data_IF_263248158162
#
_entry.id   IF_263248158162
#
_cell.length_a   1.000
_cell.length_b   1.000
_cell.length_c   1.000
_cell.angle_alpha   90.00
_cell.angle_beta   90.00
_cell.angle_gamma   90.00
#
_symmetry.space_group_name_H-M   'P 1'
#
loop_
_entity.id
_entity.type
_entity.pdbx_description
1 polymer ?
#
# COMPACT_ATOMS: atom_id res chain seq x y z
N UNK A 1 -16.77 14.02 19.11
CA UNK A 1 -17.52 13.80 18.18
C UNK A 1 -17.23 14.96 17.04
N UNK A 2 -16.51 15.66 17.18
CA UNK A 2 -15.44 16.51 16.26
C UNK A 2 -14.63 15.75 15.88
N UNK A 3 -13.85 15.17 15.79
CA UNK A 3 -12.43 14.06 15.83
C UNK A 3 -13.22 12.89 14.44
N UNK A 4 -14.21 12.85 14.47
CA UNK A 4 -15.38 11.74 13.33
C UNK A 4 -15.74 12.67 12.36
N UNK A 5 -15.88 13.70 12.21
CA UNK A 5 -16.67 14.71 11.24
C UNK A 5 -15.04 15.59 10.27
N UNK A 6 -14.10 15.57 11.03
CA UNK A 6 -12.72 16.10 10.47
C UNK A 6 -12.47 14.63 9.52
N UNK A 7 -12.59 13.77 9.92
CA UNK A 7 -11.96 12.51 9.23
C UNK A 7 -13.23 11.88 7.99
N UNK A 8 -14.11 12.30 8.14
CA UNK A 8 -15.16 12.03 6.92
C UNK A 8 -15.10 13.33 6.13
N UNK A 9 -14.28 14.47 6.32
CA UNK A 9 -14.08 15.80 5.72
C UNK A 9 -12.99 15.03 4.82
N UNK A 10 -11.78 14.70 5.46
CA UNK A 10 -10.71 14.18 4.48
C UNK A 10 -10.68 13.35 3.67
N UNK A 11 -11.51 11.90 3.76
CA UNK A 11 -12.05 11.21 3.01
C UNK A 11 -12.46 11.53 1.77
N UNK A 12 -13.88 12.25 2.25
CA UNK A 12 -14.64 13.25 1.14
C UNK A 12 -13.32 14.49 0.33
N UNK A 13 -12.69 14.74 0.63
CA UNK A 13 -11.60 15.92 -0.31
C UNK A 13 -10.34 15.10 -1.01
N UNK A 14 -10.48 13.85 -0.55
CA UNK A 14 -9.03 12.41 -1.31
C UNK A 14 -10.25 11.76 -2.00
N UNK A 15 -11.56 11.39 -2.38
CA UNK A 15 -12.13 11.06 -2.83
C UNK A 15 -12.31 12.02 -4.71
N UNK A 16 -12.00 13.20 -3.78
CA UNK A 16 -12.64 14.38 -4.68
C UNK A 16 -11.39 14.56 -5.15
N UNK A 17 -10.01 14.44 -5.07
CA UNK A 17 -8.82 14.67 -5.41
C UNK A 17 -8.60 13.73 -6.67
N UNK A 18 -9.32 12.36 -6.16
CA UNK A 18 -9.59 11.53 -7.53
C UNK A 18 -10.01 11.53 -8.24
N UNK A 19 -11.43 12.44 -8.42
CA UNK A 19 -12.30 12.46 -9.25
C UNK A 19 -11.34 13.82 -9.87
N UNK A 20 -10.64 14.59 -9.64
CA UNK A 20 -10.32 16.52 -10.72
C UNK A 20 -9.05 15.34 -11.58
N UNK A 21 -8.66 14.17 -11.66
CA UNK A 21 -7.84 13.91 -12.67
C UNK A 21 -6.24 13.04 -11.91
N UNK A 22 -6.54 12.99 -10.37
CA UNK A 22 -5.26 12.49 -9.96
C UNK A 22 -5.07 11.20 -10.55
N UNK A 23 -3.48 10.77 -11.01
CA UNK A 23 -2.98 9.87 -11.54
C UNK A 23 -2.20 9.56 -10.71
N UNK A 24 -1.88 9.79 -9.17
CA UNK A 24 -1.16 8.76 -8.04
C UNK A 24 -2.35 9.19 -6.59
N UNK A 25 -1.74 8.08 -6.23
CA UNK A 25 -2.36 7.72 -5.06
C UNK A 25 -1.38 7.54 -4.21
N UNK A 26 -0.97 8.34 -2.77
CA UNK A 26 -0.11 7.60 -1.77
C UNK A 26 -0.52 6.96 -0.70
N UNK A 27 -0.66 6.08 -0.53
CA UNK A 27 -0.75 5.37 0.86
C UNK A 27 0.22 4.43 1.54
N UNK A 28 0.01 4.57 2.94
CA UNK A 28 1.01 3.75 3.80
C UNK A 28 0.79 1.93 4.50
N UNK A 29 2.09 1.90 4.19
CA UNK A 29 1.74 -0.13 4.71
C UNK A 29 2.55 -0.14 6.05
N UNK A 30 1.94 -1.03 7.18
CA UNK A 30 2.77 -1.47 7.99
C UNK A 30 2.73 -2.80 7.78
N UNK A 31 4.10 -3.87 8.08
CA UNK A 31 4.50 -5.10 7.88
C UNK A 31 3.96 -5.66 8.78
N UNK A 32 3.94 -7.12 9.65
CA UNK A 32 3.57 -7.94 10.81
C UNK A 32 4.52 -7.60 12.09
N UNK A 33 5.74 -6.82 11.50
CA UNK A 33 6.54 -6.45 12.43
C UNK A 33 6.55 -4.61 13.35
N UNK A 34 5.22 -4.15 12.44
CA UNK A 34 5.45 -2.43 12.75
C UNK A 34 5.92 -1.48 11.91
N UNK A 35 7.14 -2.13 10.85
CA UNK A 35 8.15 -1.64 9.81
C UNK A 35 6.61 -0.34 8.88
N UNK A 36 7.37 0.82 9.03
CA UNK A 36 6.01 1.40 7.76
C UNK A 36 6.90 1.24 6.33
N UNK A 37 5.94 1.85 5.11
CA UNK A 37 7.09 1.79 4.10
C UNK A 37 5.43 2.79 3.45
N UNK A 38 5.86 3.69 2.86
CA UNK A 38 5.41 4.74 2.19
C UNK A 38 5.37 4.31 0.82
N UNK A 39 4.32 3.64 -0.10
CA UNK A 39 3.58 3.65 -1.33
C UNK A 39 2.94 4.04 -2.21
N UNK A 40 3.12 4.51 -3.24
CA UNK A 40 2.40 5.25 -4.30
C UNK A 40 2.22 4.51 -5.25
N UNK A 41 0.92 3.97 -5.96
CA UNK A 41 0.39 3.76 -7.02
C UNK A 41 0.24 4.97 -8.12
N UNK A 42 0.11 4.72 -9.09
CA UNK A 42 -0.16 5.92 -10.26
C UNK A 42 -0.27 4.74 -11.50
N UNK A 43 -0.88 5.67 -12.34
CA UNK A 43 -1.05 5.32 -13.66
C UNK A 43 -0.15 6.60 -14.85
N UNK A 44 0.42 5.91 -15.64
CA UNK A 44 1.47 6.47 -16.29
C UNK A 44 0.72 7.58 -17.69
N UNK A 45 1.20 8.79 -17.81
CA UNK A 45 0.81 9.74 -18.84
C UNK A 45 0.59 9.38 -20.24
N UNK A 46 1.30 7.96 -20.80
CA UNK A 46 1.54 7.84 -21.85
C UNK A 46 1.59 6.42 -22.11
N UNK A 47 1.48 5.73 -23.14
CA UNK A 47 1.55 3.84 -23.59
C UNK A 47 0.00 3.48 -22.36
N UNK A 48 0.65 2.08 -21.96
CA UNK A 48 -0.56 1.63 -21.11
C UNK A 48 -0.78 2.24 -19.55
N UNK A 49 -2.17 2.19 -19.98
CA UNK A 49 -2.56 2.66 -18.59
C UNK A 49 -2.81 2.21 -17.00
N UNK A 50 -2.43 0.48 -16.83
CA UNK A 50 -2.01 0.38 -15.60
C UNK A 50 -1.59 1.10 -14.44
N UNK A 51 -1.83 1.02 -13.40
CA UNK A 51 -1.54 0.94 -12.42
C UNK A 51 -0.36 0.77 -12.31
N UNK A 52 0.40 1.10 -11.32
CA UNK A 52 1.99 0.36 -11.42
C UNK A 52 2.15 0.82 -9.76
N UNK A 53 2.63 0.41 -9.12
CA UNK A 53 3.58 0.66 -7.98
C UNK A 53 4.75 1.24 -8.21
N UNK A 54 5.11 2.55 -7.89
CA UNK A 54 6.59 3.05 -8.22
C UNK A 54 7.48 2.76 -7.26
N UNK A 55 8.67 3.05 -7.95
CA UNK A 55 10.04 2.10 -7.82
C UNK A 55 9.90 2.77 -6.41
N UNK A 56 10.18 3.67 -5.89
CA UNK A 56 10.75 4.42 -4.94
C UNK A 56 10.55 3.84 -3.21
N UNK A 57 9.12 3.39 -3.54
CA UNK A 57 8.66 2.89 -2.69
C UNK A 57 8.47 1.45 -2.07
N UNK A 58 8.19 1.21 -2.92
CA UNK A 58 8.12 -0.20 -3.48
C UNK A 58 9.59 -1.41 -3.74
N UNK A 59 10.48 -0.59 -4.41
CA UNK A 59 12.08 -1.55 -4.00
C UNK A 59 12.55 -1.36 -2.75
N UNK A 60 12.08 0.04 -1.69
CA UNK A 60 13.11 -0.47 -0.50
C UNK A 60 11.69 -1.28 0.43
N UNK A 61 10.31 -2.16 -0.30
CA UNK A 61 10.06 -2.62 0.77
C UNK A 61 10.48 -4.15 0.31
N UNK A 62 10.71 -4.36 -1.23
CA UNK A 62 11.25 -5.54 -1.92
C UNK A 62 12.76 -6.27 -1.13
N UNK A 63 13.68 -4.86 -1.12
CA UNK A 63 15.10 -5.17 -0.59
C UNK A 63 15.20 -5.62 0.79
N UNK A 64 13.82 -4.84 1.50
CA UNK A 64 13.62 -4.75 3.03
C UNK A 64 13.43 -6.44 3.77
N UNK A 65 12.10 -6.72 2.39
CA UNK A 65 11.54 -8.23 2.41
C UNK A 65 12.66 -9.33 1.98
N UNK A 66 13.40 -8.90 1.49
CA UNK A 66 14.68 -9.77 0.50
C UNK A 66 13.23 -10.46 -0.88
N UNK A 67 12.77 -9.95 -0.96
CA UNK A 67 11.27 -10.77 -2.32
C UNK A 67 11.88 -11.51 -3.22
N UNK A 68 11.59 -12.06 -3.82
CA UNK A 68 11.72 -12.90 -4.83
C UNK A 68 10.77 -13.35 -5.95
N UNK A 69 11.11 -13.23 -7.38
CA UNK A 69 9.90 -13.86 -8.56
C UNK A 69 9.11 -15.15 -8.20
N UNK A 70 8.26 -14.72 -7.51
CA UNK A 70 7.07 -16.43 -6.67
C UNK A 70 6.38 -15.95 -5.26
N UNK A 71 6.94 -15.01 -5.04
CA UNK A 71 6.76 -14.98 -3.49
C UNK A 71 5.68 -14.09 -3.43
N UNK A 72 4.62 -14.26 -2.79
CA UNK A 72 3.14 -13.59 -2.30
C UNK A 72 3.63 -12.42 -1.61
N UNK A 73 2.49 -11.62 -1.96
CA UNK A 73 2.43 -9.99 -1.48
C UNK A 73 1.18 -9.68 -1.23
N UNK A 74 0.25 -9.91 0.13
CA UNK A 74 -1.12 -9.58 0.60
C UNK A 74 -0.94 -8.56 1.81
N UNK A 75 -2.30 -7.30 1.03
CA UNK A 75 -2.59 -6.00 1.67
C UNK A 75 -3.84 -6.62 2.44
N UNK A 76 -3.89 -6.52 3.47
CA UNK A 76 -5.46 -6.28 4.23
C UNK A 76 -5.52 -4.74 4.95
N UNK A 77 -6.70 -4.62 4.70
CA UNK A 77 -6.84 -2.87 5.26
C UNK A 77 -6.85 -2.98 6.84
N UNK A 78 -6.18 -2.34 7.02
CA UNK A 78 -6.18 -1.91 8.39
C UNK A 78 -6.76 -0.60 8.81
N UNK A 79 -7.41 0.00 9.87
CA UNK A 79 -7.94 1.05 10.27
C UNK A 79 -7.42 1.94 11.01
N UNK A 80 -6.04 2.60 10.79
CA UNK A 80 -5.58 3.65 11.71
C UNK A 80 -6.35 4.74 11.37
N UNK A 81 -6.42 4.86 13.05
CA UNK A 81 -7.53 6.73 13.25
C UNK A 81 -6.38 7.83 13.43
N UNK A 82 -5.28 7.03 12.82
CA UNK A 82 -4.34 8.87 12.95
C UNK A 82 -3.67 8.80 12.19
N UNK A 83 -3.32 8.25 11.32
CA UNK A 83 -2.52 8.22 9.74
C UNK A 83 -3.77 7.76 8.39
N UNK A 84 -4.73 7.68 8.89
CA UNK A 84 -5.87 7.57 7.45
C UNK A 84 -5.83 6.00 7.47
N UNK A 85 -6.46 5.08 6.28
CA UNK A 85 -6.38 3.69 5.98
C UNK A 85 -5.31 3.22 5.78
N UNK A 86 -4.52 2.94 6.56
CA UNK A 86 -3.46 1.85 6.52
C UNK A 86 -3.29 0.35 6.01
N UNK A 87 -2.65 -0.56 5.17
CA UNK A 87 -2.56 -1.45 4.76
C UNK A 87 -1.58 -1.99 5.73
N UNK A 88 -2.35 -3.14 6.63
CA UNK A 88 -1.04 -4.32 6.78
C UNK A 88 -0.59 -4.62 5.72
N UNK A 89 0.65 -5.10 5.56
CA UNK A 89 1.36 -5.91 4.42
C UNK A 89 1.98 -6.95 5.03
N UNK A 90 1.64 -8.15 4.58
CA UNK A 90 2.69 -9.84 4.51
C UNK A 90 3.17 -10.01 3.33
N UNK A 91 4.49 -10.77 3.39
CA UNK A 91 5.25 -11.41 2.60
C UNK A 91 5.13 -12.36 2.58
N UNK A 92 5.24 -13.66 2.17
CA UNK A 92 4.85 -14.86 2.17
C UNK A 92 6.01 -15.57 0.92
N UNK A 93 6.40 -16.58 1.15
CA UNK A 93 7.43 -17.54 0.70
C UNK A 93 7.02 -19.04 0.53
N UNK A 94 7.10 -19.83 -0.58
CA UNK A 94 6.81 -21.19 -0.14
C UNK A 94 8.21 -22.07 0.02
N UNK A 95 7.71 -22.55 1.12
CA UNK A 95 8.78 -23.29 2.10
C UNK A 95 8.91 -25.08 0.98
N UNK A 96 9.84 -25.93 1.48
CA UNK A 96 10.50 -26.63 0.32
C UNK A 96 9.22 -28.42 0.66
N UNK A 97 8.41 -27.96 1.43
CA UNK A 97 7.20 -28.49 1.42
C UNK A 97 6.38 -27.77 1.02
N UNK A 98 6.19 -26.33 0.62
CA UNK A 98 5.47 -25.86 -0.42
C UNK A 98 4.00 -25.32 0.23
N UNK A 99 4.74 -25.10 1.33
CA UNK A 99 3.78 -24.13 2.70
C UNK A 99 3.97 -22.78 2.66
N UNK A 100 3.26 -21.63 2.49
CA UNK A 100 3.10 -20.38 2.33
C UNK A 100 3.53 -19.84 3.75
N UNK A 101 5.06 -18.98 4.01
CA UNK A 101 5.21 -18.76 5.19
C UNK A 101 6.02 -16.92 5.25
N UNK A 102 5.53 -16.96 6.39
CA UNK A 102 5.98 -15.29 6.18
C UNK A 102 7.40 -14.84 6.18
N UNK A 103 7.42 -13.51 5.59
CA UNK A 103 9.35 -12.95 5.14
C UNK A 103 9.11 -11.60 5.75
#
# INVERSE_FOLDING_TARGET
>A
MEHAHELEKELTERDRAIEEGCREVHFGVLDNKGNYFPFCCSIRNRGYRNPVLQAEGWLKFVNYKGLEVGDKIIFRPQVDHFRETIFQVMAQRQNIHGHWVDI
#
